data_IF_294758420399
#
_entry.id   IF_294758420399
#
_cell.length_a   1.000
_cell.length_b   1.000
_cell.length_c   1.000
_cell.angle_alpha   90.00
_cell.angle_beta   90.00
_cell.angle_gamma   90.00
#
_symmetry.space_group_name_H-M   'P 1'
#
loop_
_entity.id
_entity.type
_entity.pdbx_description
1 polymer ?
#
# COMPACT_ATOMS: atom_id res chain seq x y z
N UNK A 1 -8.33 13.03 -6.75
CA UNK A 1 -8.51 11.74 -6.85
C UNK A 1 -8.48 11.36 -8.15
N UNK A 2 -7.55 10.46 -8.16
CA UNK A 2 -6.91 9.69 -9.59
C UNK A 2 -6.28 8.74 -9.79
N UNK A 3 -6.77 7.89 -8.92
CA UNK A 3 -5.77 6.22 -8.83
C UNK A 3 -6.56 5.27 -9.26
N UNK A 4 -6.54 4.10 -10.18
CA UNK A 4 -7.02 3.27 -10.53
C UNK A 4 -6.28 1.81 -9.94
N UNK A 5 -7.22 1.20 -9.24
CA UNK A 5 -6.51 0.21 -8.63
C UNK A 5 -7.26 -1.31 -9.14
N UNK A 6 -6.00 -2.44 -9.52
CA UNK A 6 -6.08 -3.84 -9.64
C UNK A 6 -6.11 -4.75 -9.26
N UNK A 7 -6.97 -5.06 -8.04
CA UNK A 7 -6.73 -6.18 -7.36
C UNK A 7 -6.75 -7.61 -8.02
N UNK A 8 -5.45 -8.17 -7.14
CA UNK A 8 -5.61 -9.55 -7.21
C UNK A 8 -5.55 -10.46 -5.96
N UNK A 9 -6.38 -11.54 -5.81
CA UNK A 9 -6.86 -11.94 -4.88
C UNK A 9 -7.41 -13.59 -5.25
N UNK A 10 -7.94 -14.25 -4.30
CA UNK A 10 -8.11 -15.41 -4.52
C UNK A 10 -9.70 -15.27 -4.66
N UNK A 11 -10.54 -14.45 -5.04
CA UNK A 11 -12.08 -14.25 -5.87
C UNK A 11 -11.39 -14.12 -7.44
N UNK A 12 -10.59 -13.28 -7.54
CA UNK A 12 -10.09 -13.29 -8.59
C UNK A 12 -9.36 -14.45 -9.77
N UNK A 13 -8.54 -15.03 -8.39
CA UNK A 13 -7.46 -16.05 -8.92
C UNK A 13 -7.41 -17.00 -7.52
N UNK A 14 -8.66 -17.93 -7.95
CA UNK A 14 -8.45 -19.20 -6.95
C UNK A 14 -7.79 -20.10 -6.07
N UNK A 15 -6.43 -20.32 -6.90
CA UNK A 15 -5.21 -20.76 -7.02
C UNK A 15 -4.77 -20.05 -5.75
N UNK A 16 -5.01 -18.68 -4.91
CA UNK A 16 -4.16 -18.00 -4.17
C UNK A 16 -4.76 -18.65 -2.90
N UNK A 17 -6.26 -19.56 -2.93
CA UNK A 17 -6.74 -20.23 -1.63
C UNK A 17 -5.56 -20.97 -1.22
N UNK A 18 -5.64 -21.25 0.29
CA UNK A 18 -4.57 -21.16 1.37
C UNK A 18 -2.92 -21.08 1.40
N UNK A 19 -2.61 -19.89 0.00
CA UNK A 19 -1.10 -19.80 0.06
C UNK A 19 -0.51 -18.38 0.82
N UNK A 20 -1.74 -17.83 1.21
CA UNK A 20 -1.44 -17.02 1.94
C UNK A 20 -0.84 -15.20 1.20
N UNK A 21 -1.12 -15.20 0.20
CA UNK A 21 -0.82 -14.38 -0.80
C UNK A 21 -1.72 -13.58 -1.48
N UNK A 22 -2.12 -12.16 -1.83
CA UNK A 22 -2.56 -11.28 -2.41
C UNK A 22 -1.62 -10.19 -3.18
N UNK A 23 -2.18 -9.70 -3.98
CA UNK A 23 -1.41 -8.33 -4.99
C UNK A 23 -2.70 -7.20 -5.15
N UNK A 24 -2.08 -6.08 -5.24
CA UNK A 24 -2.77 -5.27 -6.02
C UNK A 24 -1.53 -3.94 -6.53
N UNK A 25 -1.91 -3.38 -7.67
CA UNK A 25 -1.38 -2.77 -8.65
C UNK A 25 -2.02 -1.35 -8.40
N UNK A 26 -1.67 -0.66 -8.32
CA UNK A 26 -2.13 1.06 -7.83
C UNK A 26 -1.29 2.31 -8.68
N UNK A 27 -2.41 2.71 -10.18
CA UNK A 27 -2.03 3.58 -10.84
C UNK A 27 -2.55 4.76 -10.25
N UNK A 28 -1.85 5.82 -10.15
CA UNK A 28 -1.77 7.33 -9.90
C UNK A 28 -1.63 8.27 -10.91
N UNK A 29 -2.82 9.48 -11.12
CA UNK A 29 -2.18 10.35 -11.52
C UNK A 29 -1.43 11.27 -11.18
N UNK A 30 -0.82 12.39 -11.92
CA UNK A 30 0.24 13.12 -11.63
C UNK A 30 -0.61 14.46 -10.38
N UNK A 31 0.20 14.36 -9.00
CA UNK A 31 -0.52 15.11 -8.22
C UNK A 31 -1.97 13.94 -7.01
N UNK A 32 -2.12 13.05 -7.94
CA UNK A 32 -2.88 12.24 -7.30
C UNK A 32 -2.54 11.55 -6.16
N UNK A 33 -3.40 11.56 -5.25
CA UNK A 33 -3.46 10.55 -3.93
C UNK A 33 -4.15 9.47 -4.10
N UNK A 34 -3.92 8.75 -2.94
CA UNK A 34 -4.69 7.08 -3.31
C UNK A 34 -6.55 7.62 -2.73
N UNK A 35 -7.27 6.80 -3.62
CA UNK A 35 -8.83 7.30 -3.59
C UNK A 35 -9.44 6.76 -2.14
N UNK A 36 -8.89 5.74 -1.54
CA UNK A 36 -8.56 5.37 -0.36
C UNK A 36 -7.86 6.23 0.96
N UNK A 37 -9.25 6.29 1.77
CA UNK A 37 -8.43 7.30 2.86
C UNK A 37 -7.74 6.71 3.69
N UNK A 38 -6.96 7.05 4.69
CA UNK A 38 -5.95 6.33 6.10
C UNK A 38 -6.82 4.82 6.41
N UNK A 39 -6.04 4.00 6.06
CA UNK A 39 -6.71 2.54 6.57
C UNK A 39 -6.15 1.90 6.63
N UNK A 40 -6.12 0.55 7.23
CA UNK A 40 -5.64 -0.48 7.92
C UNK A 40 -5.85 -1.75 7.54
N UNK A 41 -4.29 -2.89 7.17
CA UNK A 41 -4.56 -4.07 7.32
C UNK A 41 -4.69 -4.90 8.36
N UNK A 42 -5.90 -5.74 8.65
CA UNK A 42 -6.04 -6.28 9.88
C UNK A 42 -5.16 -7.68 10.21
N UNK A 43 -4.94 -7.90 8.83
CA UNK A 43 -4.75 -9.47 8.54
C UNK A 43 -3.16 -9.26 7.86
N UNK A 44 -2.78 -8.58 7.41
CA UNK A 44 -1.71 -8.61 6.15
C UNK A 44 -0.43 -7.08 6.43
N UNK A 45 0.67 -7.75 5.87
CA UNK A 45 1.28 -7.04 5.82
C UNK A 45 1.73 -6.57 4.17
N UNK A 46 1.55 -4.79 3.88
CA UNK A 46 1.76 -4.48 2.68
C UNK A 46 3.13 -4.31 2.19
N UNK A 47 3.80 -4.74 1.08
CA UNK A 47 5.02 -4.39 0.44
C UNK A 47 4.63 -3.61 -0.54
N UNK A 48 5.08 -2.25 -0.89
CA UNK A 48 4.88 -1.59 -2.16
C UNK A 48 5.98 -1.43 -3.10
N UNK A 49 5.95 -1.10 -4.17
CA UNK A 49 7.51 -1.19 -5.00
C UNK A 49 6.81 -0.14 -5.82
N UNK A 50 7.83 0.88 -6.16
CA UNK A 50 7.59 1.94 -7.32
C UNK A 50 8.50 1.45 -8.39
N UNK A 51 7.03 0.96 -9.36
CA UNK A 51 7.38 0.77 -10.66
C UNK A 51 7.68 2.06 -11.83
N UNK A 52 7.56 2.88 -11.35
CA UNK A 52 7.26 4.10 -12.22
C UNK A 52 7.06 5.61 -11.70
N UNK A 53 7.25 6.40 -12.02
CA UNK A 53 6.97 7.93 -10.98
C UNK A 53 7.73 7.90 -9.68
N UNK A 54 7.03 9.07 -8.83
CA UNK A 54 7.19 9.26 -7.68
C UNK A 54 6.16 9.53 -6.73
N UNK A 55 6.05 8.90 -5.23
CA UNK A 55 5.09 8.27 -4.36
C UNK A 55 5.74 9.09 -3.44
N UNK A 56 4.80 9.99 -2.52
CA UNK A 56 5.12 9.98 -1.10
C UNK A 56 4.07 8.56 0.11
N UNK A 57 5.19 8.15 0.62
CA UNK A 57 3.97 7.18 1.24
C UNK A 57 4.60 7.67 2.65
N UNK A 58 3.77 6.66 3.54
CA UNK A 58 4.11 6.91 5.38
C UNK A 58 2.85 5.94 6.13
N UNK A 59 3.33 5.88 7.33
CA UNK A 59 2.39 4.97 8.09
C UNK A 59 2.35 5.94 9.43
N UNK A 60 1.10 5.63 10.57
CA UNK A 60 1.16 6.12 11.95
C UNK A 60 1.40 5.12 12.64
N UNK A 61 2.27 5.27 13.04
CA UNK A 61 3.30 4.56 14.67
C UNK A 61 2.41 4.68 15.75
N UNK A 62 1.23 3.70 16.29
CA UNK A 62 0.88 3.73 17.21
C UNK A 62 1.58 3.45 18.32
N UNK A 63 3.24 3.23 18.84
CA UNK A 63 3.99 2.89 19.91
C UNK A 63 4.49 4.45 19.97
N UNK A 64 4.78 5.16 18.88
CA UNK A 64 5.21 6.68 18.96
C UNK A 64 4.02 8.07 19.17
N UNK A 65 2.94 7.41 20.00
CA UNK A 65 2.24 8.30 20.32
C UNK A 65 1.55 9.06 18.76
N UNK A 66 1.16 7.85 17.91
CA UNK A 66 0.88 8.50 16.29
C UNK A 66 1.54 9.52 15.61
N UNK A 67 2.83 9.15 15.73
CA UNK A 67 4.18 10.08 15.04
C UNK A 67 3.95 9.49 13.44
N UNK A 68 4.01 10.27 12.67
CA UNK A 68 4.00 9.62 10.82
C UNK A 68 5.56 9.73 10.72
N UNK A 69 5.46 8.27 10.05
CA UNK A 69 6.89 7.97 9.35
C UNK A 69 6.26 7.74 7.64
N UNK A 70 7.09 8.92 7.24
CA UNK A 70 6.83 9.41 5.46
C UNK A 70 8.49 9.29 5.08
N UNK A 71 8.22 9.00 3.57
CA UNK A 71 9.47 9.10 2.38
C UNK A 71 8.50 9.42 1.25
N UNK A 72 9.45 10.17 0.35
CA UNK A 72 9.38 10.33 -1.01
C UNK A 72 9.90 8.64 -1.57
N UNK A 73 9.47 8.01 -2.15
CA UNK A 73 10.04 6.85 -3.27
C UNK A 73 10.31 6.74 -4.04
N UNK A 74 11.35 6.96 -5.40
CA UNK A 74 11.63 6.97 -6.24
C UNK A 74 11.31 5.63 -6.81
N UNK A 75 11.72 5.14 -8.78
CA UNK A 75 11.58 3.97 -9.12
C UNK A 75 12.44 2.90 -8.90
N UNK A 76 12.13 1.75 -8.33
CA UNK A 76 12.58 0.44 -7.94
C UNK A 76 13.02 0.21 -6.41
N UNK A 77 12.69 1.85 -5.58
CA UNK A 77 12.22 1.73 -4.08
C UNK A 77 11.04 0.93 -3.56
N UNK A 78 11.34 0.19 -2.35
CA UNK A 78 10.69 -0.49 -1.90
C UNK A 78 10.24 0.01 -0.55
N UNK A 79 9.27 -0.07 -0.06
CA UNK A 79 8.62 0.15 1.14
C UNK A 79 7.39 -0.97 2.17
N UNK A 80 7.56 -0.82 3.40
CA UNK A 80 7.09 -1.94 4.00
C UNK A 80 6.07 -1.24 5.03
N UNK A 81 5.00 -2.19 4.80
CA UNK A 81 3.85 -1.30 5.85
C UNK A 81 3.74 -2.67 7.08
N UNK A 82 3.91 -2.80 8.25
CA UNK A 82 3.97 -3.44 9.32
C UNK A 82 1.97 -3.76 9.30
N UNK A 83 1.92 -5.01 10.12
CA UNK A 83 0.05 -5.60 9.92
C UNK A 83 -0.64 -4.39 10.94
N UNK A 84 -1.50 -4.46 10.70
CA UNK A 84 -2.39 -3.45 11.54
C UNK A 84 -2.03 -1.70 11.72
N UNK A 85 -0.81 -1.74 11.18
CA UNK A 85 -0.80 0.09 11.03
C UNK A 85 -1.55 0.58 9.89
N UNK A 86 -1.90 1.77 10.12
CA UNK A 86 -2.48 2.86 9.41
C UNK A 86 -1.50 3.33 8.28
N UNK A 87 -2.10 3.38 7.42
CA UNK A 87 -1.09 3.48 5.99
C UNK A 87 -1.91 5.02 5.59
N UNK A 88 -0.82 5.74 4.93
CA UNK A 88 -1.06 6.84 4.20
C UNK A 88 -0.51 7.29 3.25
#
# INVERSE_FOLDING_TARGET
MNSVGSNVNVYKIPGFNTLGVSLIRIDFAPGGQCHKPPHTHPRATEILVILEGTLVVGFLSNKDNNRLYSKVLYPGNVFVFPIGICLK
#
